data_IF_160623501626
#
_entry.id   IF_160623501626
#
_cell.length_a   1.000
_cell.length_b   1.000
_cell.length_c   1.000
_cell.angle_alpha   90.00
_cell.angle_beta   90.00
_cell.angle_gamma   90.00
#
_symmetry.space_group_name_H-M   'P 1'
#
loop_
_entity.id
_entity.type
_entity.pdbx_description
1 polymer ?
#
# COMPACT_ATOMS: atom_id res chain seq x y z
N UNK A 1 27.91 9.52 -4.26
CA UNK A 1 28.99 8.26 -3.27
C UNK A 1 28.67 6.86 -4.36
N UNK A 2 30.22 6.33 -4.04
CA UNK A 2 30.37 5.45 -4.97
C UNK A 2 30.02 4.05 -4.49
N UNK A 3 29.29 3.45 -5.42
CA UNK A 3 27.95 2.15 -5.27
C UNK A 3 29.03 1.23 -4.64
N UNK A 4 28.95 0.58 -3.05
CA UNK A 4 29.90 -0.52 -2.59
C UNK A 4 29.56 -1.96 -3.71
N UNK A 5 31.09 -2.66 -3.62
CA UNK A 5 31.23 -3.40 -4.66
C UNK A 5 30.02 -4.79 -3.67
N UNK A 6 29.85 -4.61 -2.79
CA UNK A 6 29.09 -5.79 -2.33
C UNK A 6 28.53 -5.41 -0.94
N UNK A 7 27.06 -6.38 -1.10
CA UNK A 7 26.38 -5.90 0.62
C UNK A 7 25.56 -7.34 0.61
N UNK A 8 25.58 -7.40 2.00
CA UNK A 8 24.70 -8.81 2.49
C UNK A 8 23.40 -9.08 2.07
N UNK A 9 22.69 -8.03 1.81
CA UNK A 9 21.23 -7.65 1.04
C UNK A 9 21.07 -6.04 0.86
N UNK A 10 21.07 -6.58 -0.58
CA UNK A 10 20.87 -5.04 -1.67
C UNK A 10 18.83 -5.41 -1.56
N UNK A 11 18.02 -4.46 -2.04
CA UNK A 11 17.16 -4.11 -1.51
C UNK A 11 17.14 -2.98 -2.94
N UNK A 12 16.15 -3.53 -3.84
CA UNK A 12 15.83 -2.68 -4.99
C UNK A 12 14.46 -1.93 -4.82
N UNK A 13 14.47 -0.83 -4.88
CA UNK A 13 13.44 0.30 -4.72
C UNK A 13 13.69 0.95 -3.06
N UNK A 14 13.44 2.19 -3.13
CA UNK A 14 13.31 3.08 -2.16
C UNK A 14 11.71 3.46 -1.75
N UNK A 15 10.81 3.28 -2.10
CA UNK A 15 9.55 3.54 -1.99
C UNK A 15 9.33 2.69 -0.04
N UNK A 16 7.89 2.66 0.21
CA UNK A 16 7.17 2.42 1.61
C UNK A 16 7.86 0.98 1.89
N UNK A 17 7.64 -0.21 1.49
CA UNK A 17 7.61 -1.28 0.97
C UNK A 17 9.45 -1.51 1.55
N UNK A 18 10.14 -1.23 0.42
CA UNK A 18 12.15 -1.44 0.79
C UNK A 18 12.24 -0.81 2.10
N UNK A 19 11.64 0.90 2.74
CA UNK A 19 12.26 1.73 3.48
C UNK A 19 11.88 0.53 4.53
N UNK A 20 10.51 0.12 4.68
CA UNK A 20 10.28 -0.99 5.61
C UNK A 20 11.08 -2.16 6.06
N UNK A 21 11.68 -2.77 4.86
CA UNK A 21 12.34 -4.06 4.71
C UNK A 21 13.41 -3.88 5.63
N UNK A 22 14.26 -2.38 4.87
CA UNK A 22 15.36 -2.32 5.24
C UNK A 22 15.62 -2.12 7.02
N UNK A 23 14.69 -1.26 7.46
CA UNK A 23 14.31 -1.32 9.14
C UNK A 23 14.70 -2.24 9.67
N UNK A 24 13.15 -2.93 9.07
CA UNK A 24 13.14 -4.54 9.84
C UNK A 24 14.43 -5.38 9.77
N UNK A 25 15.37 -5.45 8.56
CA UNK A 25 16.48 -6.56 8.54
C UNK A 25 17.81 -5.64 9.30
N UNK A 26 17.19 -4.17 9.48
CA UNK A 26 18.77 -3.65 9.91
C UNK A 26 18.18 -3.92 11.86
N UNK A 27 16.87 -3.57 12.08
CA UNK A 27 16.60 -4.13 13.65
C UNK A 27 16.64 -5.63 14.31
N UNK A 28 16.58 -6.69 12.99
CA UNK A 28 17.23 -8.55 13.01
C UNK A 28 18.63 -8.65 12.79
N UNK A 29 19.26 -6.81 12.88
CA UNK A 29 20.67 -7.34 13.39
C UNK A 29 21.35 -7.98 11.71
N UNK A 30 20.67 -7.56 10.73
CA UNK A 30 21.52 -7.97 9.49
C UNK A 30 22.34 -6.30 9.16
N UNK A 31 23.53 -6.78 9.30
CA UNK A 31 24.21 -5.62 8.31
C UNK A 31 24.56 -5.37 6.90
N UNK A 32 25.11 -4.59 7.01
CA UNK A 32 25.37 -3.96 4.86
C UNK A 32 24.31 -4.40 4.25
N UNK A 33 23.48 -3.71 4.85
CA UNK A 33 21.95 -3.60 4.05
C UNK A 33 22.20 -2.34 2.95
N UNK A 34 21.82 -2.10 1.68
CA UNK A 34 22.07 -1.52 0.32
C UNK A 34 20.83 -1.08 0.13
N UNK A 35 20.14 -0.15 -0.14
CA UNK A 35 19.00 0.09 -0.50
C UNK A 35 18.84 0.55 -1.94
N UNK A 36 19.17 0.46 -3.10
CA UNK A 36 19.12 1.43 -4.25
C UNK A 36 17.77 1.40 -4.89
N UNK A 37 17.94 2.72 -5.27
CA UNK A 37 16.41 3.50 -5.39
C UNK A 37 17.11 4.35 -6.96
N UNK A 38 16.03 4.13 -8.00
CA UNK A 38 16.52 5.17 -9.14
C UNK A 38 16.32 6.50 -9.36
N UNK A 39 14.74 6.53 -8.59
CA UNK A 39 15.20 8.41 -8.19
C UNK A 39 15.06 8.71 -7.14
N UNK A 40 14.75 10.36 -6.36
CA UNK A 40 14.27 9.98 -5.05
C UNK A 40 13.47 9.38 -3.83
N UNK A 41 14.22 8.82 -2.81
CA UNK A 41 13.17 7.94 -1.99
C UNK A 41 11.57 8.77 -2.27
N UNK A 42 11.00 7.55 -2.28
CA UNK A 42 9.45 7.42 -2.25
C UNK A 42 8.78 8.83 -3.24
N UNK A 43 9.42 8.60 -4.09
CA UNK A 43 9.03 9.82 -5.22
C UNK A 43 8.16 9.09 -6.21
N UNK A 44 7.92 7.67 -6.36
CA UNK A 44 7.12 7.15 -6.93
C UNK A 44 5.55 7.04 -6.60
N UNK A 45 4.85 5.87 -6.68
CA UNK A 45 3.37 5.68 -6.15
C UNK A 45 3.25 5.84 -4.57
N UNK A 46 4.54 5.92 -4.01
CA UNK A 46 4.60 6.10 -2.17
C UNK A 46 3.99 7.18 -2.26
N UNK A 47 4.43 8.79 -2.45
CA UNK A 47 4.24 9.88 -2.69
C UNK A 47 2.45 10.11 -3.11
N UNK A 48 2.23 9.37 -3.82
CA UNK A 48 0.61 9.72 -4.69
C UNK A 48 -0.50 8.87 -3.94
N UNK A 49 -0.31 8.14 -2.51
CA UNK A 49 -1.31 7.23 -2.05
C UNK A 49 -1.63 8.28 -1.04
N UNK A 50 -2.87 7.70 -1.24
CA UNK A 50 -4.19 8.46 0.42
C UNK A 50 -3.54 8.45 1.54
N UNK A 51 -2.67 7.24 1.91
CA UNK A 51 -2.28 7.33 3.26
C UNK A 51 -3.03 6.35 4.14
N UNK A 52 -4.16 5.77 3.67
CA UNK A 52 -4.89 5.05 4.99
C UNK A 52 -4.55 3.98 5.82
N UNK A 53 -4.47 4.14 7.32
CA UNK A 53 -4.35 3.02 7.75
C UNK A 53 -5.56 2.66 8.93
N UNK A 54 -5.95 1.50 7.71
CA UNK A 54 -7.23 1.18 8.66
C UNK A 54 -7.34 -0.56 8.76
N UNK A 55 -7.99 -0.93 9.70
CA UNK A 55 -7.68 -1.81 10.18
C UNK A 55 -8.85 -3.08 10.48
N UNK A 56 -10.25 -2.56 9.69
CA UNK A 56 -11.02 -3.38 9.78
C UNK A 56 -10.67 -4.19 8.07
N UNK A 57 -10.78 -4.88 8.56
CA UNK A 57 -10.23 -6.33 7.14
C UNK A 57 -10.94 -7.59 7.13
N UNK A 58 -10.75 -8.50 6.19
CA UNK A 58 -11.39 -9.31 5.56
C UNK A 58 -11.19 -10.67 6.84
N UNK A 59 -9.94 -10.64 6.49
CA UNK A 59 -8.78 -11.36 7.26
C UNK A 59 -8.31 -11.54 8.45
N UNK A 60 -7.72 -11.72 9.31
CA UNK A 60 -6.53 -12.04 10.75
C UNK A 60 -5.83 -11.95 9.76
N UNK A 61 -4.86 -12.16 8.36
CA UNK A 61 -3.64 -11.70 8.21
C UNK A 61 -3.70 -10.16 7.50
N UNK A 62 -4.28 -9.96 7.53
CA UNK A 62 -4.55 -8.61 6.45
C UNK A 62 -4.87 -7.69 7.80
N UNK A 63 -5.54 -8.21 9.45
CA UNK A 63 -5.59 -7.24 10.26
C UNK A 63 -4.07 -7.23 10.97
N UNK A 64 -3.20 -8.40 10.79
CA UNK A 64 -2.47 -8.51 11.64
C UNK A 64 -0.91 -7.70 10.61
N UNK A 65 -1.58 -7.56 9.45
CA UNK A 65 -0.24 -6.49 9.03
C UNK A 65 -0.34 -5.27 9.19
N UNK A 66 -1.59 -4.68 9.24
CA UNK A 66 -1.83 -3.67 9.32
C UNK A 66 -1.44 -2.83 11.48
N UNK A 67 -1.74 -4.13 12.20
CA UNK A 67 -1.69 -3.73 13.31
C UNK A 67 -0.18 -3.96 13.10
N UNK A 68 1.20 -4.49 12.50
CA UNK A 68 2.38 -4.47 12.78
C UNK A 68 2.68 -2.95 12.17
N UNK A 69 2.00 -2.27 11.00
CA UNK A 69 2.12 -1.06 10.57
C UNK A 69 2.25 0.03 11.47
N UNK A 70 1.20 -0.02 12.82
CA UNK A 70 0.71 0.74 14.09
C UNK A 70 1.35 0.63 15.10
N UNK A 71 2.05 -0.90 14.82
CA UNK A 71 3.63 -1.23 15.68
C UNK A 71 4.52 0.04 15.64
N UNK A 72 4.73 -0.22 14.14
CA UNK A 72 6.04 0.30 13.90
C UNK A 72 6.20 2.01 13.82
N UNK A 73 4.91 2.17 13.89
CA UNK A 73 4.75 3.96 13.89
C UNK A 73 4.73 4.27 15.17
N UNK A 74 4.19 3.64 16.50
CA UNK A 74 4.90 3.96 17.37
C UNK A 74 6.51 3.55 17.80
N UNK A 75 6.85 2.74 17.42
CA UNK A 75 8.15 3.04 17.79
C UNK A 75 8.78 3.45 16.81
N UNK A 76 8.64 3.78 16.00
CA UNK A 76 9.36 5.13 14.86
C UNK A 76 9.15 6.32 15.61
N UNK A 77 8.01 6.86 16.15
CA UNK A 77 7.43 8.16 16.97
C UNK A 77 7.84 8.01 18.52
N UNK A 78 8.46 6.56 18.99
CA UNK A 78 9.18 6.59 20.18
C UNK A 78 11.01 6.69 20.23
N UNK A 79 11.23 6.60 19.03
CA UNK A 79 12.41 7.20 18.74
C UNK A 79 12.55 8.19 17.97
N UNK A 80 11.87 9.03 17.72
CA UNK A 80 11.73 10.14 17.79
C UNK A 80 11.63 11.06 16.19
N UNK A 81 10.72 9.93 15.68
CA UNK A 81 10.82 10.08 14.17
C UNK A 81 9.12 10.36 14.39
N UNK A 82 9.20 11.73 12.70
CA UNK A 82 7.74 11.95 12.75
C UNK A 82 7.51 10.53 11.17
N UNK A 83 6.10 10.48 12.03
CA UNK A 83 5.72 9.78 11.00
C UNK A 83 4.52 10.10 10.09
N UNK A 84 3.73 11.34 10.75
CA UNK A 84 2.82 11.79 10.08
C UNK A 84 1.69 10.71 9.72
N UNK A 85 1.23 10.36 10.97
CA UNK A 85 0.66 9.64 11.44
C UNK A 85 -0.49 10.67 12.06
N UNK A 86 -1.41 10.81 12.06
CA UNK A 86 -2.91 10.80 12.58
C UNK A 86 -3.77 9.71 12.89
N UNK A 87 -4.12 9.81 14.15
CA UNK A 87 -5.05 8.74 14.81
C UNK A 87 -6.18 9.90 15.13
N UNK A 88 -6.90 9.35 13.92
CA UNK A 88 -8.11 10.10 13.87
C UNK A 88 -9.64 9.54 13.91
N UNK A 89 -9.83 7.95 14.19
CA UNK A 89 -10.32 6.78 13.19
C UNK A 89 -10.84 6.55 11.89
N UNK A 90 -12.01 5.94 12.22
CA UNK A 90 -12.28 5.44 10.86
C UNK A 90 -13.69 5.20 10.94
N UNK A 91 -14.65 5.35 9.56
CA UNK A 91 -16.27 5.39 9.45
C UNK A 91 -16.08 4.41 8.15
N UNK A 92 -16.83 3.15 8.44
CA UNK A 92 -17.19 2.80 6.85
C UNK A 92 -18.71 2.72 6.90
N UNK A 93 -19.39 3.11 6.27
CA UNK A 93 -20.94 3.58 6.21
C UNK A 93 -21.20 2.29 5.30
N UNK A 94 -22.65 1.97 5.48
CA UNK A 94 -23.19 0.92 4.52
C UNK A 94 -24.77 1.80 4.38
N UNK A 95 -24.91 1.95 3.21
CA UNK A 95 -25.94 2.69 2.37
C UNK A 95 -26.84 1.43 1.89
N UNK A 96 -26.68 0.04 1.86
CA UNK A 96 -27.75 -0.61 1.56
C UNK A 96 -27.65 -1.56 2.64
N UNK A 97 -29.40 -2.68 2.72
CA UNK A 97 -28.88 -3.97 3.41
C UNK A 97 -27.80 -4.76 3.88
N UNK A 98 -27.60 -5.17 2.49
CA UNK A 98 -26.65 -6.30 1.90
C UNK A 98 -25.50 -5.55 2.14
N UNK A 99 -25.05 -4.33 2.37
CA UNK A 99 -24.07 -3.92 2.98
C UNK A 99 -23.79 -3.56 4.52
N UNK A 100 -25.22 -3.57 5.22
CA UNK A 100 -25.23 -3.26 6.26
C UNK A 100 -24.79 -4.81 6.66
N UNK A 101 -25.03 -5.80 6.61
CA UNK A 101 -25.00 -7.28 6.98
C UNK A 101 -23.82 -7.67 6.67
N UNK A 102 -22.57 -6.82 5.61
CA UNK A 102 -21.43 -7.23 5.66
C UNK A 102 -20.70 -6.43 7.05
N UNK A 103 -20.93 -5.45 7.01
CA UNK A 103 -20.07 -4.25 7.79
C UNK A 103 -20.32 -5.20 8.95
N UNK A 104 -21.52 -5.75 9.64
CA UNK A 104 -21.91 -6.80 10.75
C UNK A 104 -20.27 -7.48 11.18
N UNK A 105 -20.67 -8.07 10.35
CA UNK A 105 -19.46 -9.43 10.07
C UNK A 105 -18.09 -9.06 10.14
N UNK A 106 -17.95 -8.16 9.44
CA UNK A 106 -16.52 -7.81 9.56
C UNK A 106 -16.19 -6.61 11.00
N UNK A 107 -17.14 -6.26 11.65
CA UNK A 107 -16.75 -5.60 13.27
C UNK A 107 -16.83 -6.96 13.80
N UNK A 108 -17.64 -8.14 13.58
CA UNK A 108 -17.81 -8.92 14.47
C UNK A 108 -16.37 -10.17 14.03
N UNK A 109 -15.99 -10.28 13.29
CA UNK A 109 -14.91 -10.75 12.79
C UNK A 109 -13.09 -10.00 13.31
N UNK A 110 -13.44 -8.65 12.96
CA UNK A 110 -12.40 -7.66 13.12
C UNK A 110 -11.49 -7.87 14.76
N UNK A 111 -13.18 -7.54 15.81
CA UNK A 111 -13.23 -8.15 17.23
C UNK A 111 -12.26 -9.50 17.88
N UNK A 112 -12.64 -9.98 17.17
CA UNK A 112 -11.83 -11.53 17.34
C UNK A 112 -10.93 -11.70 16.92
N UNK A 113 -10.08 -10.64 15.96
CA UNK A 113 -8.62 -10.32 15.81
C UNK A 113 -7.90 -9.65 16.69
N UNK A 114 -8.71 -8.76 17.81
CA UNK A 114 -8.58 -8.02 18.44
C UNK A 114 -8.34 -6.23 18.39
N UNK A 115 -8.83 -6.18 17.53
CA UNK A 115 -9.52 -4.97 16.37
C UNK A 115 -10.05 -4.02 17.51
N UNK A 116 -9.83 -3.08 17.68
CA UNK A 116 -11.09 -2.07 18.34
C UNK A 116 -12.13 -1.64 17.64
N UNK A 117 -13.29 -2.27 17.24
CA UNK A 117 -14.39 -2.00 16.18
C UNK A 117 -15.60 -1.98 16.76
N UNK A 118 -16.30 -0.83 16.60
CA UNK A 118 -18.08 -0.74 17.24
C UNK A 118 -18.67 -0.53 16.41
N UNK A 119 -20.15 -0.71 16.44
CA UNK A 119 -21.15 -0.44 15.52
C UNK A 119 -21.70 0.67 15.82
N UNK A 120 -21.80 2.42 14.98
CA UNK A 120 -22.40 3.26 15.68
C UNK A 120 -24.01 3.87 15.12
N UNK A 121 -24.67 4.16 15.40
CA UNK A 121 -26.19 4.96 14.74
C UNK A 121 -25.69 6.42 13.88
N UNK A 122 -26.79 6.81 13.24
CA UNK A 122 -26.33 7.70 12.18
C UNK A 122 -25.97 8.88 12.81
N UNK A 123 -26.54 9.48 14.35
CA UNK A 123 -26.22 10.34 15.11
C UNK A 123 -24.73 10.27 15.71
N UNK A 124 -24.11 9.16 15.54
CA UNK A 124 -22.49 9.18 16.58
C UNK A 124 -22.07 9.65 14.89
N UNK A 125 -22.33 8.98 13.74
CA UNK A 125 -21.65 9.52 12.59
C UNK A 125 -21.58 10.67 12.35
N UNK A 126 -22.90 11.69 12.48
CA UNK A 126 -22.46 13.21 12.62
C UNK A 126 -21.96 13.27 13.63
N UNK A 127 -21.78 13.09 14.70
CA UNK A 127 -21.12 13.61 16.17
C UNK A 127 -19.21 13.11 15.17
N UNK A 128 -19.16 12.21 15.42
CA UNK A 128 -17.99 12.11 14.48
C UNK A 128 -16.69 12.72 13.54
N UNK A 129 -17.88 12.62 12.66
CA UNK A 129 -17.54 13.03 10.96
C UNK A 129 -19.03 14.32 11.04
N UNK A 130 -18.63 15.59 11.40
CA UNK A 130 -19.40 16.44 10.97
C UNK A 130 -19.83 16.73 9.55
N UNK A 131 -20.65 17.00 8.99
CA UNK A 131 -21.31 17.30 7.78
C UNK A 131 -21.51 15.73 7.02
N UNK A 132 -20.80 14.68 7.41
CA UNK A 132 -21.79 13.12 6.80
C UNK A 132 -22.99 12.85 7.92
N UNK A 133 -23.79 12.46 7.27
CA UNK A 133 -24.95 11.62 7.05
C UNK A 133 -25.15 10.56 6.73
N UNK A 134 -25.23 9.73 7.84
CA UNK A 134 -24.93 8.22 7.36
C UNK A 134 -27.34 7.64 7.21
N UNK A 135 -27.54 6.76 7.14
CA UNK A 135 -29.16 6.32 6.96
C UNK A 135 -29.48 5.82 8.68
N UNK A 136 -30.29 6.24 8.77
CA UNK A 136 -30.93 6.35 10.47
C UNK A 136 -31.30 4.91 10.63
N UNK A 137 -31.32 4.15 9.35
CA UNK A 137 -32.35 2.38 9.79
C UNK A 137 -30.94 1.75 9.77
N UNK A 138 -29.81 2.12 9.68
CA UNK A 138 -28.41 1.16 9.19
C UNK A 138 -26.95 1.68 10.08
N UNK A 139 -26.26 1.07 10.77
CA UNK A 139 -25.26 1.38 11.58
C UNK A 139 -23.94 1.18 10.66
N UNK A 140 -23.07 2.09 11.00
CA UNK A 140 -21.95 2.02 10.58
C UNK A 140 -20.82 1.32 11.19
N UNK A 141 -19.53 1.07 10.96
CA UNK A 141 -18.62 0.25 11.60
C UNK A 141 -17.75 1.90 12.02
N UNK A 142 -16.74 1.90 13.19
CA UNK A 142 -15.96 2.95 14.36
C UNK A 142 -15.06 1.95 14.48
N UNK A 143 -13.67 2.52 13.97
CA UNK A 143 -12.60 2.24 14.45
C UNK A 143 -11.70 3.46 14.96
N UNK A 144 -11.38 3.29 16.21
CA UNK A 144 -10.66 4.56 16.91
C UNK A 144 -9.75 4.76 17.01
N UNK A 145 -8.86 3.55 16.74
CA UNK A 145 -7.44 3.44 16.59
C UNK A 145 -7.01 3.38 15.18
N UNK A 146 -7.61 3.50 13.92
CA UNK A 146 -7.16 4.01 12.50
C UNK A 146 -7.50 5.26 12.52
N UNK A 147 -6.45 5.83 11.53
CA UNK A 147 -6.26 6.81 10.65
C UNK A 147 -5.68 7.31 9.67
N UNK A 148 -4.81 7.77 9.55
CA UNK A 148 -4.16 7.73 7.93
C UNK A 148 -2.77 8.68 8.23
N UNK A 149 -1.84 7.82 7.88
CA UNK A 149 -0.23 8.70 7.57
C UNK A 149 -0.26 9.31 5.90
N UNK A 150 0.73 10.59 6.60
CA UNK A 150 1.23 11.56 5.47
C UNK A 150 2.47 10.16 4.59
N UNK A 151 1.83 9.99 3.77
CA UNK A 151 2.83 8.79 3.23
C UNK A 151 4.18 8.64 2.76
N UNK A 152 4.90 10.01 2.46
CA UNK A 152 6.08 11.00 2.30
C UNK A 152 6.85 10.38 3.54
N UNK A 153 6.30 11.29 4.46
CA UNK A 153 7.27 11.30 5.71
C UNK A 153 6.79 10.22 6.30
N UNK A 154 5.91 8.89 6.32
CA UNK A 154 5.60 7.68 7.50
C UNK A 154 7.20 6.75 6.57
N UNK A 155 7.14 6.74 5.23
CA UNK A 155 8.18 6.30 4.41
C UNK A 155 9.65 7.04 5.04
N UNK A 156 9.91 8.00 4.94
CA UNK A 156 11.21 8.98 5.14
C UNK A 156 11.61 8.51 6.51
N UNK A 157 10.57 8.44 7.67
CA UNK A 157 10.83 7.62 9.13
C UNK A 157 11.49 6.22 8.88
N UNK A 158 10.73 5.66 8.35
CA UNK A 158 11.34 4.22 8.01
C UNK A 158 13.01 4.53 7.52
N UNK A 159 12.91 5.08 6.35
CA UNK A 159 14.43 5.33 5.72
C UNK A 159 15.68 6.13 6.82
N UNK A 160 14.99 6.86 7.81
CA UNK A 160 15.80 7.31 8.61
C UNK A 160 16.06 6.44 9.62
N UNK A 161 15.38 5.72 10.45
CA UNK A 161 15.57 4.80 11.33
C UNK A 161 16.49 3.89 10.88
N UNK A 162 16.21 3.36 9.18
CA UNK A 162 17.05 2.10 8.84
C UNK A 162 18.54 2.72 9.10
N UNK A 163 18.56 4.15 8.22
CA UNK A 163 20.07 4.84 8.23
C UNK A 163 20.26 4.89 9.83
N UNK A 164 19.84 5.31 10.38
CA UNK A 164 20.38 5.19 12.18
C UNK A 164 20.67 3.57 12.87
N UNK A 165 20.69 2.94 12.08
CA UNK A 165 20.83 1.21 12.29
C UNK A 165 22.05 1.15 11.30
N UNK A 166 22.55 2.01 10.43
CA UNK A 166 23.64 1.93 9.66
C UNK A 166 23.13 1.43 8.13
N UNK A 167 22.16 1.30 7.83
CA UNK A 167 21.38 1.35 6.31
C UNK A 167 21.82 2.21 5.53
N UNK A 168 22.50 1.53 4.42
CA UNK A 168 23.45 2.41 3.19
C UNK A 168 22.12 3.03 2.19
N UNK A 169 21.62 4.01 1.81
CA UNK A 169 20.68 4.46 0.91
C UNK A 169 21.65 5.15 -0.63
N UNK A 170 21.29 4.41 -1.51
CA UNK A 170 21.66 5.19 -3.00
C UNK A 170 20.75 5.65 -3.80
N UNK A 171 20.77 6.77 -3.82
CA UNK A 171 19.67 6.87 -5.24
C UNK A 171 20.00 7.36 -6.08
N UNK A 172 19.12 7.67 -7.27
CA UNK A 172 19.81 8.22 -8.75
C UNK A 172 20.03 6.91 -9.15
N UNK A 173 19.80 5.77 -8.80
CA UNK A 173 20.47 4.18 -9.22
C UNK A 173 19.81 3.24 -9.52
N UNK A 174 19.91 3.05 -11.29
CA UNK A 174 18.61 2.40 -11.89
C UNK A 174 19.62 0.93 -11.82
N UNK A 175 18.27 0.03 -11.39
CA UNK A 175 18.67 -1.48 -10.98
C UNK A 175 17.89 -2.05 -12.36
N UNK A 176 19.26 -2.46 -13.27
CA UNK A 176 18.23 -3.02 -14.46
C UNK A 176 18.16 -4.96 -14.66
N UNK A 177 18.80 -4.94 -12.91
CA UNK A 177 17.96 -6.81 -13.43
C UNK A 177 19.25 -7.16 -11.87
N UNK A 178 18.38 -8.56 -12.02
CA UNK A 178 19.29 -9.57 -11.05
C UNK A 178 19.73 -10.44 -11.69
N UNK A 179 21.31 -11.15 -11.14
CA UNK A 179 22.06 -11.89 -11.87
C UNK A 179 22.13 -12.95 -11.40
N UNK A 180 22.26 -14.46 -12.11
CA UNK A 180 22.60 -15.35 -11.47
C UNK A 180 23.78 -16.06 -11.51
N UNK A 181 24.22 -16.87 -10.42
CA UNK A 181 25.01 -18.08 -10.78
C UNK A 181 24.61 -19.30 -10.27
N UNK A 182 24.11 -19.78 -11.40
CA UNK A 182 23.22 -21.51 -11.37
C UNK A 182 21.80 -21.18 -10.97
N UNK A 183 20.96 -21.37 -9.49
CA UNK A 183 20.27 -21.32 -9.05
C UNK A 183 20.02 -20.25 -8.16
N UNK A 184 21.01 -19.78 -8.02
CA UNK A 184 21.11 -18.40 -6.96
C UNK A 184 21.46 -17.02 -7.13
N UNK A 185 20.96 -16.26 -6.74
CA UNK A 185 20.95 -14.87 -7.21
C UNK A 185 22.56 -14.63 -6.16
N UNK A 186 23.10 -13.59 -7.18
CA UNK A 186 24.31 -13.28 -6.69
C UNK A 186 25.26 -12.15 -6.98
N UNK A 187 24.10 -10.70 -7.46
CA UNK A 187 23.86 -9.42 -7.57
C UNK A 187 23.32 -8.81 -7.95
N UNK A 188 23.44 -7.05 -7.86
CA UNK A 188 22.27 -6.64 -8.81
C UNK A 188 22.73 -5.79 -9.67
N UNK A 189 22.48 -5.45 -10.77
CA UNK A 189 23.32 -5.04 -12.08
C UNK A 189 22.66 -3.70 -12.64
N UNK A 190 23.20 -2.06 -12.47
CA UNK A 190 22.87 -0.91 -12.26
C UNK A 190 23.60 -0.44 -13.63
N UNK A 191 23.56 0.94 -13.75
CA UNK A 191 23.75 1.06 -14.97
C UNK A 191 25.33 1.62 -14.82
N UNK A 192 26.03 1.96 -13.89
CA UNK A 192 27.38 2.20 -13.61
C UNK A 192 28.12 0.72 -13.37
N UNK A 193 27.35 -0.06 -12.29
CA UNK A 193 28.20 -0.91 -11.78
C UNK A 193 27.18 -2.26 -11.18
N UNK A 194 27.88 -3.34 -11.53
CA UNK A 194 27.14 -4.56 -10.71
C UNK A 194 27.59 -4.16 -9.31
N UNK A 195 26.62 -4.70 -8.09
CA UNK A 195 26.97 -5.08 -6.59
C UNK A 195 26.47 -6.51 -6.34
N UNK A 196 27.69 -7.02 -5.97
CA UNK A 196 27.50 -8.62 -5.19
C UNK A 196 26.83 -8.64 -4.02
N UNK A 197 25.95 -9.62 -4.39
CA UNK A 197 24.62 -9.49 -3.16
C UNK A 197 24.46 -11.09 -2.39
N UNK A 198 24.45 -11.59 -1.02
CA UNK A 198 24.58 -12.53 -0.43
C UNK A 198 22.76 -12.94 -0.40
N UNK A 199 21.75 -12.05 -0.58
CA UNK A 199 20.60 -12.04 -0.52
C UNK A 199 19.92 -10.56 -1.24
N UNK A 200 18.84 -10.73 -2.39
CA UNK A 200 18.52 -10.04 -3.29
C UNK A 200 16.77 -9.55 -2.66
N UNK A 201 16.57 -8.31 -2.23
CA UNK A 201 15.17 -8.06 -1.98
C UNK A 201 14.30 -7.07 -2.93
N UNK A 202 13.55 -7.61 -3.77
CA UNK A 202 12.91 -6.73 -5.11
C UNK A 202 11.72 -6.37 -4.76
N UNK A 203 11.61 -5.09 -4.58
CA UNK A 203 10.57 -3.90 -3.66
C UNK A 203 10.41 -2.90 -4.34
N UNK A 204 10.51 -3.15 -5.66
CA UNK A 204 10.19 -1.95 -7.24
C UNK A 204 8.90 -1.64 -7.17
N UNK A 205 7.99 -1.74 -6.46
CA UNK A 205 6.32 -1.33 -6.83
C UNK A 205 6.15 -1.83 -7.92
N UNK A 206 5.68 -1.11 -8.77
CA UNK A 206 5.22 -1.27 -10.07
C UNK A 206 6.07 -2.35 -11.23
N UNK A 207 7.68 -2.14 -10.87
CA UNK A 207 8.86 -1.99 -12.16
C UNK A 207 9.44 -3.75 -11.37
N UNK A 208 8.42 -4.54 -10.41
CA UNK A 208 9.30 -5.50 -9.79
C UNK A 208 8.65 -7.14 -11.02
N UNK A 209 7.78 -6.77 -11.23
CA UNK A 209 7.98 -8.42 -12.45
C UNK A 209 8.38 -7.94 -13.31
N UNK A 210 8.86 -6.82 -13.99
CA UNK A 210 10.09 -6.62 -15.17
C UNK A 210 11.38 -6.82 -14.62
N UNK A 211 11.30 -6.66 -13.52
CA UNK A 211 13.18 -6.92 -13.05
C UNK A 211 13.11 -8.23 -12.95
N UNK A 212 11.59 -9.20 -11.88
CA UNK A 212 11.41 -10.60 -11.69
C UNK A 212 11.85 -11.33 -12.71
N UNK A 213 10.82 -10.94 -14.06
CA UNK A 213 10.89 -11.25 -15.12
C UNK A 213 12.17 -11.51 -15.95
N UNK A 214 13.18 -10.52 -15.91
CA UNK A 214 14.67 -10.71 -16.54
C UNK A 214 15.38 -11.48 -15.58
N UNK A 215 15.11 -11.52 -14.67
CA UNK A 215 15.90 -12.62 -13.52
C UNK A 215 15.66 -14.23 -14.12
N UNK A 216 14.72 -14.61 -14.82
CA UNK A 216 13.99 -15.65 -15.29
C UNK A 216 12.78 -16.15 -14.57
N UNK A 217 12.01 -15.46 -13.62
CA UNK A 217 11.11 -15.30 -12.76
C UNK A 217 9.41 -15.13 -13.28
N UNK A 218 8.23 -15.28 -12.10
CA UNK A 218 7.19 -14.52 -12.74
C UNK A 218 6.56 -14.09 -11.14
N UNK A 219 5.98 -12.69 -11.07
CA UNK A 219 5.45 -12.43 -9.90
C UNK A 219 3.48 -12.13 -10.56
N UNK A 220 2.97 -12.60 -9.96
CA UNK A 220 1.69 -12.24 -10.73
C UNK A 220 0.90 -11.31 -10.05
N UNK A 221 1.70 -9.98 -10.56
CA UNK A 221 1.61 -8.33 -10.14
C UNK A 221 1.49 -7.54 -11.13
N UNK A 222 0.22 -6.72 -11.31
CA UNK A 222 0.36 -5.66 -12.42
C UNK A 222 -0.03 -4.26 -11.86
N UNK A 223 0.36 -3.34 -12.34
CA UNK A 223 0.08 -2.09 -11.60
C UNK A 223 -0.90 -1.32 -12.67
N UNK A 224 -2.14 -0.36 -12.15
CA UNK A 224 -3.10 -0.05 -12.02
C UNK A 224 -3.78 1.33 -12.07
N UNK A 225 -3.55 2.03 -12.16
CA UNK A 225 -4.12 3.69 -12.12
C UNK A 225 -4.88 3.69 -10.45
N UNK A 226 -4.55 4.26 -9.58
CA UNK A 226 -5.60 4.88 -8.79
C UNK A 226 -5.00 6.61 -8.42
N UNK A 227 -6.57 7.67 -8.19
CA UNK A 227 -6.54 9.04 -8.12
C UNK A 227 -7.57 9.05 -7.02
N UNK A 228 -6.40 10.41 -6.29
CA UNK A 228 -7.75 11.36 -5.65
C UNK A 228 -7.43 12.36 -6.31
N UNK A 229 -8.70 13.17 -5.68
CA UNK A 229 -8.88 14.22 -6.11
C UNK A 229 -9.01 15.39 -4.27
N UNK A 230 -8.47 16.11 -3.91
CA UNK A 230 -8.13 17.20 -2.89
C UNK A 230 -9.25 18.37 -3.22
N UNK A 231 -10.21 18.74 -2.42
CA UNK A 231 -11.17 20.11 -2.57
C UNK A 231 -10.49 20.61 -2.14
N UNK A 232 -11.20 22.24 -2.08
CA UNK A 232 -10.32 23.59 -1.21
C UNK A 232 -10.96 23.23 0.55
N UNK A 233 -10.47 24.66 0.74
CA UNK A 233 -10.43 24.21 2.76
C UNK A 233 -12.12 24.43 2.41
N UNK A 234 -12.46 23.49 3.79
CA UNK A 234 -13.98 23.57 4.15
C UNK A 234 -14.27 24.29 5.53
N UNK A 235 -14.88 25.23 5.46
CA UNK A 235 -14.66 25.72 7.50
C UNK A 235 -15.58 24.77 8.47
N UNK A 236 -15.97 24.17 7.72
CA UNK A 236 -16.35 23.13 8.93
C UNK A 236 -16.25 21.84 9.28
N UNK A 237 -14.84 21.33 7.96
CA UNK A 237 -13.84 20.35 8.56
C UNK A 237 -12.66 20.52 9.46
N UNK A 238 -12.74 19.68 10.53
CA UNK A 238 -11.84 19.80 11.43
C UNK A 238 -10.78 19.29 11.33
N UNK A 239 -9.50 19.37 11.72
CA UNK A 239 -8.48 18.02 11.55
C UNK A 239 -8.55 16.84 12.23
N UNK A 240 -9.49 16.51 13.06
CA UNK A 240 -10.39 15.72 13.78
C UNK A 240 -10.85 14.56 12.97
N UNK A 241 -11.40 15.25 11.86
CA UNK A 241 -12.38 14.20 10.94
C UNK A 241 -11.62 13.33 10.74
N UNK A 242 -12.71 12.00 11.06
CA UNK A 242 -11.59 10.76 10.21
C UNK A 242 -11.71 10.23 9.23
N UNK A 243 -10.93 9.39 8.95
CA UNK A 243 -11.42 8.72 7.57
C UNK A 243 -12.63 8.20 7.00
N UNK A 244 -13.13 8.44 6.02
CA UNK A 244 -14.87 7.60 5.96
C UNK A 244 -14.36 6.91 4.30
N UNK A 245 -14.99 5.83 4.60
CA UNK A 245 -15.22 5.09 3.56
C UNK A 245 -16.27 4.67 3.18
N UNK A 246 -16.96 5.01 1.62
CA UNK A 246 -18.19 4.55 1.28
C UNK A 246 -18.30 3.73 0.25
N UNK A 247 -18.52 2.25 0.62
CA UNK A 247 -18.52 1.06 -0.21
C UNK A 247 -19.37 1.12 -1.33
N UNK A 248 -20.58 1.70 -1.23
CA UNK A 248 -21.41 1.44 -1.96
C UNK A 248 -21.41 3.29 -2.87
N UNK A 249 -20.67 3.58 -2.69
CA UNK A 249 -20.04 4.65 -3.62
C UNK A 249 -18.74 4.37 -4.20
N UNK A 250 -18.01 3.29 -4.08
CA UNK A 250 -16.53 3.08 -4.68
C UNK A 250 -16.16 4.01 -4.07
N UNK A 251 -16.29 4.74 -3.38
CA UNK A 251 -15.41 5.83 -2.36
C UNK A 251 -14.81 5.86 -1.04
N UNK A 252 -13.55 6.57 -0.77
CA UNK A 252 -13.17 6.73 0.24
C UNK A 252 -13.03 7.96 0.52
N UNK A 253 -12.59 9.00 1.56
CA UNK A 253 -12.31 10.15 2.11
C UNK A 253 -11.46 10.50 3.15
N UNK A 254 -10.61 11.73 3.03
CA UNK A 254 -10.11 11.68 4.67
C UNK A 254 -9.66 13.27 4.61
N UNK A 255 -9.39 14.23 5.26
CA UNK A 255 -8.71 15.54 5.74
C UNK A 255 -7.32 15.58 4.66
N UNK A 256 -7.44 16.62 4.18
CA UNK A 256 -6.64 16.98 3.25
C UNK A 256 -6.28 18.77 3.19
N UNK A 257 -5.11 18.94 3.25
CA UNK A 257 -4.66 20.83 3.88
C UNK A 257 -6.24 21.59 4.12
N UNK A 258 -6.68 21.13 4.81
CA UNK A 258 -8.08 21.59 5.55
C UNK A 258 -9.49 21.57 4.38
N UNK A 259 -9.30 20.62 3.35
CA UNK A 259 -10.40 20.33 2.47
C UNK A 259 -10.12 18.90 2.71
N UNK A 260 -11.09 17.92 1.64
CA UNK A 260 -11.14 16.84 1.48
C UNK A 260 -10.75 15.93 0.59
N UNK A 261 -9.45 15.21 0.75
CA UNK A 261 -8.88 13.69 -0.54
C UNK A 261 -10.36 13.11 -0.85
N UNK A 262 -10.25 13.10 -1.72
CA UNK A 262 -11.65 11.84 -2.33
C UNK A 262 -10.76 11.03 -3.08
N UNK A 263 -11.13 9.81 -2.97
CA UNK A 263 -10.79 8.70 -3.61
C UNK A 263 -11.64 7.48 -4.12
N UNK A 264 -11.78 7.68 -5.48
CA UNK A 264 -13.36 6.82 -6.15
C UNK A 264 -11.99 5.64 -6.71
N UNK A 265 -12.38 4.20 -6.77
CA UNK A 265 -12.14 3.15 -7.26
C UNK A 265 -13.40 2.75 -8.61
N UNK A 266 -12.41 2.65 -9.70
CA UNK A 266 -13.20 3.03 -11.06
C UNK A 266 -14.00 1.52 -11.80
N UNK A 267 -14.81 1.50 -12.00
CA UNK A 267 -15.37 0.39 -12.65
C UNK A 267 -14.65 -0.66 -13.84
N UNK A 268 -13.76 0.83 -14.65
CA UNK A 268 -13.30 0.57 -15.80
C UNK A 268 -11.98 0.82 -15.81
N UNK A 269 -10.77 -0.19 -15.31
CA UNK A 269 -9.78 0.54 -14.33
C UNK A 269 -8.79 0.35 -15.84
N UNK A 270 -7.75 1.44 -15.25
CA UNK A 270 -6.82 1.72 -16.81
C UNK A 270 -5.45 1.43 -16.02
N UNK A 271 -4.91 -0.17 -16.17
CA UNK A 271 -3.75 -1.03 -16.34
C UNK A 271 -2.63 -0.05 -17.12
N UNK A 272 -1.65 -0.14 -16.12
CA UNK A 272 -0.25 0.37 -16.81
C UNK A 272 0.52 -0.18 -16.52
N UNK A 273 1.41 -0.90 -18.23
CA UNK A 273 2.68 -1.28 -18.29
C UNK A 273 3.76 -0.44 -18.03
N UNK A 274 4.51 -0.61 -17.12
CA UNK A 274 5.65 0.42 -16.64
C UNK A 274 6.57 -0.31 -17.76
N UNK A 275 6.96 -1.82 -18.46
CA UNK A 275 7.84 -2.71 -18.71
C UNK A 275 8.02 -2.05 -19.98
N UNK A 276 6.23 -1.67 -20.69
CA UNK A 276 6.80 -1.27 -22.36
C UNK A 276 7.23 0.08 -22.43
N UNK A 277 7.32 1.67 -21.36
CA UNK A 277 7.79 2.17 -21.52
C UNK A 277 9.17 2.40 -20.71
N UNK A 278 10.41 2.74 -21.09
CA UNK A 278 11.58 2.93 -20.33
C UNK A 278 11.74 4.19 -19.24
N UNK A 279 10.46 5.25 -19.95
CA UNK A 279 10.61 6.91 -19.70
C UNK A 279 9.84 6.54 -18.81
N UNK A 280 8.96 6.07 -18.39
CA UNK A 280 7.93 6.06 -17.63
C UNK A 280 8.10 6.45 -16.12
N UNK A 281 7.88 7.91 -15.74
CA UNK A 281 7.35 8.51 -14.18
C UNK A 281 6.52 8.07 -13.91
N UNK A 282 5.74 8.02 -12.51
CA UNK A 282 4.53 8.08 -11.91
C UNK A 282 3.63 9.29 -11.71
N UNK A 283 4.77 10.35 -11.91
CA UNK A 283 4.34 11.64 -11.97
C UNK A 283 3.12 12.11 -13.57
N UNK A 284 4.17 10.93 -14.71
CA UNK A 284 3.67 11.17 -15.86
C UNK A 284 2.04 10.89 -15.64
N UNK A 285 1.49 9.94 -14.77
CA UNK A 285 0.58 9.23 -14.72
C UNK A 285 -0.58 10.20 -15.18
N UNK A 286 -1.74 9.89 -15.79
CA UNK A 286 -2.86 10.81 -16.59
C UNK A 286 -3.87 10.55 -15.20
N UNK A 287 -4.29 11.98 -14.95
CA UNK A 287 -5.44 11.98 -14.22
C UNK A 287 -6.67 12.45 -14.55
N UNK A 288 -7.89 11.27 -14.70
CA UNK A 288 -9.06 11.73 -15.33
C UNK A 288 -10.19 12.16 -14.89
N UNK A 289 -10.09 13.18 -15.16
CA UNK A 289 -11.39 14.07 -14.52
C UNK A 289 -13.03 13.88 -14.83
N UNK A 290 -13.58 12.96 -15.75
CA UNK A 290 -14.27 12.20 -16.06
C UNK A 290 -14.66 11.50 -14.60
N UNK A 291 -13.74 10.28 -14.24
CA UNK A 291 -14.03 9.67 -12.53
C UNK A 291 -14.75 10.25 -11.73
N UNK A 292 -14.04 11.72 -11.47
CA UNK A 292 -14.73 12.51 -10.41
C UNK A 292 -15.51 13.10 -10.91
N UNK A 293 -16.03 13.57 -12.20
CA UNK A 293 -17.45 13.89 -12.33
C UNK A 293 -18.65 12.94 -12.51
N UNK A 294 -18.36 11.93 -12.88
CA UNK A 294 -19.36 10.51 -13.02
C UNK A 294 -19.43 10.05 -11.34
N UNK A 295 -18.42 10.35 -9.98
CA UNK A 295 -18.44 9.61 -9.02
C UNK A 295 -18.75 10.65 -7.95
N UNK A 296 -18.23 11.84 -8.13
CA UNK A 296 -18.76 12.36 -6.52
C UNK A 296 -20.07 13.40 -6.91
N UNK A 297 -21.29 13.39 -7.38
CA UNK A 297 -22.53 13.57 -7.41
C UNK A 297 -23.29 12.59 -6.62
N UNK A 298 -22.72 11.25 -6.15
CA UNK A 298 -23.21 9.93 -5.54
C UNK A 298 -22.46 10.38 -4.57
N UNK A 299 -22.41 11.39 -3.73
CA UNK A 299 -21.57 11.45 -2.77
C UNK A 299 -22.67 13.00 -1.83
N UNK A 300 -23.19 13.26 -2.55
CA UNK A 300 -23.74 14.77 -1.67
C UNK A 300 -25.14 14.42 -1.38
N UNK A 301 -25.42 12.99 -1.44
CA UNK A 301 -26.58 12.95 -0.61
C UNK A 301 -26.02 12.28 1.10
N UNK A 302 -24.79 11.94 1.05
CA UNK A 302 -24.32 11.85 2.11
C UNK A 302 -22.79 12.34 2.68
N UNK A 303 -22.60 13.78 1.88
CA UNK A 303 -21.93 14.70 2.30
C UNK A 303 -22.41 15.87 1.38
N UNK A 304 -23.00 16.42 1.82
CA UNK A 304 -23.93 17.91 0.97
C UNK A 304 -23.19 18.33 0.21
N UNK A 305 -21.98 19.14 1.46
CA UNK A 305 -20.90 20.40 1.38
C UNK A 305 -20.01 19.92 0.33
N UNK A 306 -20.13 18.64 -0.08
CA UNK A 306 -19.39 18.42 -1.37
C UNK A 306 -19.57 18.85 -2.75
N UNK A 307 -21.20 19.21 -3.00
CA UNK A 307 -21.74 19.97 -3.97
C UNK A 307 -21.76 20.89 -4.87
N UNK A 308 -20.60 21.92 -3.44
CA UNK A 308 -20.24 23.56 -3.81
C UNK A 308 -18.58 23.94 -3.55
N UNK A 309 -18.03 22.80 -3.67
CA UNK A 309 -16.71 22.60 -2.86
C UNK A 309 -15.77 22.39 -4.36
N UNK A 310 -14.82 23.91 -4.53
CA UNK A 310 -13.95 23.76 -5.99
C UNK A 310 -12.90 22.16 -5.98
N UNK A 311 -12.76 21.57 -6.38
CA UNK A 311 -11.56 20.64 -6.35
C UNK A 311 -10.19 21.52 -6.95
N UNK A 312 -9.37 21.11 -6.31
CA UNK A 312 -7.88 22.58 -6.18
C UNK A 312 -6.96 21.75 -6.28
N UNK A 313 -7.07 20.79 -6.92
CA UNK A 313 -5.85 19.39 -6.72
C UNK A 313 -6.09 18.25 -6.56
N UNK A 314 -5.34 17.02 -6.81
CA UNK A 314 -5.16 15.77 -6.83
C UNK A 314 -4.21 14.96 -7.43
N UNK A 315 -3.99 13.42 -6.97
CA UNK A 315 -2.84 12.76 -7.19
C UNK A 315 -2.97 11.26 -7.87
N UNK A 316 -1.79 10.68 -8.77
CA UNK A 316 -2.42 9.12 -9.19
C UNK A 316 -1.06 8.94 -9.28
N UNK A 317 -1.44 7.28 -8.65
CA UNK A 317 -0.46 6.48 -8.51
C UNK A 317 -1.01 5.33 -9.56
N UNK A 318 0.42 4.40 -9.28
CA UNK A 318 0.32 3.08 -9.84
C UNK A 318 0.60 2.19 -9.22
N UNK A 319 -0.45 1.88 -8.33
CA UNK A 319 0.02 0.45 -6.64
C UNK A 319 -0.04 -0.84 -7.94
N UNK A 320 0.61 -1.54 -7.29
CA UNK A 320 0.33 -3.11 -8.07
C UNK A 320 -0.57 -3.43 -7.05
N UNK A 321 -1.13 -4.58 -8.21
CA UNK A 321 -2.72 -5.20 -7.87
C UNK A 321 -1.79 -6.90 -8.41
N UNK A 322 -2.35 -7.93 -7.33
CA UNK A 322 -2.61 -9.08 -7.75
C UNK A 322 -4.00 -9.74 -8.05
N UNK A 323 -4.18 -11.13 -8.48
CA UNK A 323 -5.43 -12.01 -9.04
C UNK A 323 -6.34 -12.09 -7.53
N UNK A 324 -5.69 -12.23 -6.57
CA UNK A 324 -6.14 -12.47 -5.27
C UNK A 324 -6.42 -11.20 -4.47
N UNK A 325 -6.34 -9.93 -4.33
CA UNK A 325 -5.94 -8.30 -3.41
C UNK A 325 -5.05 -8.74 -2.86
N UNK A 326 -4.26 -9.70 -2.44
CA UNK A 326 -3.00 -10.17 -1.31
C UNK A 326 -1.34 -9.78 -1.40
N UNK A 327 -0.70 -9.30 -0.61
CA UNK A 327 0.43 -9.20 -1.10
C UNK A 327 1.10 -10.12 -1.66
N UNK A 328 2.53 -10.19 -2.41
CA UNK A 328 3.26 -10.89 -3.06
C UNK A 328 4.77 -10.77 -2.06
N UNK A 329 5.00 -11.95 -1.12
CA UNK A 329 6.24 -11.52 -0.43
C UNK A 329 6.86 -12.71 0.35
N UNK A 330 8.13 -12.93 0.07
CA UNK A 330 9.02 -13.96 0.38
C UNK A 330 9.78 -14.72 -0.73
N UNK A 331 10.33 -15.40 -0.40
CA UNK A 331 11.18 -15.75 -1.71
C UNK A 331 10.44 -16.66 -2.62
N UNK A 332 11.92 -16.17 -3.77
CA UNK A 332 11.25 -16.13 -5.36
C UNK A 332 11.45 -17.43 -5.76
N UNK A 333 10.38 -18.17 -6.26
CA UNK A 333 10.74 -19.60 -6.54
C UNK A 333 11.56 -19.96 -7.86
N UNK A 334 12.55 -20.72 -7.97
CA UNK A 334 13.24 -20.94 -8.65
C UNK A 334 14.57 -20.19 -8.85
N UNK A 335 14.96 -19.17 -8.28
CA UNK A 335 16.24 -18.38 -7.69
C UNK A 335 16.50 -17.76 -6.12
N UNK A 336 17.16 -18.72 -5.53
CA UNK A 336 17.82 -18.86 -4.26
C UNK A 336 18.25 -17.74 -3.65
N UNK A 337 18.40 -17.18 -2.27
CA UNK A 337 18.18 -15.79 -2.25
C UNK A 337 18.17 -14.38 -2.63
N UNK A 338 17.17 -14.85 -3.80
CA UNK A 338 16.22 -13.67 -3.84
C UNK A 338 14.63 -13.64 -3.61
N UNK A 339 14.05 -12.20 -3.00
CA UNK A 339 12.92 -12.25 -2.26
C UNK A 339 12.48 -11.13 -2.96
N UNK A 340 11.14 -11.16 -2.88
CA UNK A 340 10.27 -10.59 -3.51
C UNK A 340 8.97 -9.31 -2.48
N UNK A 341 9.22 -8.31 -2.37
CA UNK A 341 7.95 -7.51 -1.80
C UNK A 341 6.59 -6.48 -2.62
N UNK A 342 5.80 -6.89 -3.10
CA UNK A 342 4.99 -6.13 -3.87
C UNK A 342 3.23 -6.68 -3.97
N UNK A 343 2.71 -6.15 -4.96
CA UNK A 343 1.25 -7.00 -4.83
C UNK A 343 0.32 -5.89 -3.76
N UNK A 344 0.98 -4.57 -3.88
CA UNK A 344 -0.43 -4.09 -2.59
C UNK A 344 -1.31 -3.32 -2.23
N UNK A 345 -2.26 -4.07 -3.78
CA UNK A 345 -3.90 -3.90 -3.90
C UNK A 345 -3.89 -2.19 -3.17
N UNK A 346 -3.48 -1.14 -2.99
CA UNK A 346 -3.69 -0.06 -2.59
C UNK A 346 -3.63 0.33 -1.42
N UNK A 347 -2.41 -0.63 -0.78
CA UNK A 347 -2.67 -0.91 0.96
C UNK A 347 -1.21 -0.67 1.54
N UNK A 348 -0.30 -0.35 0.60
CA UNK A 348 0.97 -0.24 0.90
C UNK A 348 1.46 0.35 2.06
N UNK A 349 0.90 1.57 2.05
CA UNK A 349 0.83 2.25 3.59
C UNK A 349 0.53 1.85 4.65
N UNK A 350 -0.49 1.53 4.79
CA UNK A 350 -1.27 0.13 6.29
C UNK A 350 -0.85 -1.12 6.25
N UNK A 351 0.00 -1.60 5.10
CA UNK A 351 0.71 -2.75 5.25
C UNK A 351 2.01 -3.10 5.27
N UNK A 352 3.06 -1.77 5.29
CA UNK A 352 3.83 -1.31 5.56
C UNK A 352 5.06 -2.08 6.17
N UNK A 353 4.40 -2.26 7.51
CA UNK A 353 5.33 -2.57 8.78
C UNK A 353 5.27 -4.35 8.54
N UNK A 354 3.91 -4.53 8.30
CA UNK A 354 4.02 -6.13 8.37
C UNK A 354 4.52 -6.91 7.18
N UNK A 355 4.49 -6.35 5.85
CA UNK A 355 5.32 -7.34 4.88
C UNK A 355 6.78 -6.20 5.09
N UNK A 356 7.36 -5.34 5.60
CA UNK A 356 8.88 -4.97 5.81
C UNK A 356 8.95 -5.94 6.79
N UNK A 357 8.15 -6.47 7.83
CA UNK A 357 8.68 -7.70 8.84
C UNK A 357 8.75 -8.94 8.12
N UNK A 358 7.98 -9.45 7.56
CA UNK A 358 7.95 -10.44 6.91
C UNK A 358 9.23 -10.73 5.80
N UNK A 359 9.01 -10.08 5.23
CA UNK A 359 10.42 -9.57 4.35
C UNK A 359 11.68 -10.01 5.04
N UNK A 360 11.93 -9.21 5.95
CA UNK A 360 12.86 -9.68 7.00
C UNK A 360 13.01 -10.97 7.62
N UNK A 361 11.79 -11.44 8.18
CA UNK A 361 11.80 -12.89 8.42
C UNK A 361 12.20 -13.91 7.65
N UNK A 362 11.47 -13.85 6.34
CA UNK A 362 12.12 -14.33 5.06
C UNK A 362 13.72 -14.74 4.81
N UNK A 363 14.08 -13.26 4.89
CA UNK A 363 15.88 -13.41 4.36
C UNK A 363 16.78 -13.64 5.45
N UNK A 364 16.36 -13.65 6.52
CA UNK A 364 17.11 -14.21 7.92
C UNK A 364 16.80 -15.64 7.84
N UNK A 365 15.87 -16.12 7.73
CA UNK A 365 14.92 -17.43 8.49
C UNK A 365 14.70 -17.78 9.36
N UNK A 366 13.96 -16.40 9.77
CA UNK A 366 13.10 -16.06 11.05
C UNK A 366 12.33 -17.16 11.51
N UNK A 367 11.98 -17.75 12.10
CA UNK A 367 9.90 -18.11 12.22
C UNK A 367 9.46 -16.72 12.12
N UNK A 368 8.66 -17.40 11.19
CA UNK A 368 7.27 -15.86 10.74
C UNK A 368 6.30 -16.24 11.38
N UNK A 369 6.45 -14.74 11.40
CA UNK A 369 5.45 -14.28 12.69
C UNK A 369 3.54 -14.22 12.14
N UNK A 370 3.31 -14.01 10.59
CA UNK A 370 2.49 -13.71 9.88
C UNK A 370 2.57 -15.15 9.20
N UNK A 371 1.08 -15.48 8.46
CA UNK A 371 0.99 -16.87 7.83
C UNK A 371 1.77 -16.51 6.10
N UNK A 372 2.40 -17.12 5.59
CA UNK A 372 3.26 -16.75 4.74
C UNK A 372 3.05 -17.05 3.23
N UNK A 373 1.69 -18.59 3.67
CA UNK A 373 0.75 -19.26 2.40
C UNK A 373 0.42 -18.18 1.77
N UNK A 374 -0.76 -17.42 2.24
CA UNK A 374 -1.63 -16.42 1.65
C UNK A 374 -0.65 -15.10 0.57
N UNK A 375 0.28 -15.18 1.03
CA UNK A 375 1.12 -13.87 0.09
C UNK A 375 2.60 -14.51 -0.49
N UNK A 376 2.55 -15.80 -0.21
CA UNK A 376 3.94 -16.85 -1.11
C UNK A 376 4.14 -16.11 -2.78
N UNK A 377 4.89 -15.97 -3.33
CA UNK A 377 5.44 -15.60 -4.64
C UNK A 377 4.74 -16.72 -5.54
N UNK A 378 4.80 -17.81 -4.90
CA UNK A 378 4.71 -19.31 -6.23
C UNK A 378 3.04 -19.64 -6.16
N UNK A 379 1.98 -18.96 -5.12
CA UNK A 379 0.59 -19.27 -5.09
C UNK A 379 -0.29 -19.55 -6.25
N UNK A 380 0.23 -19.14 -7.27
CA UNK A 380 -0.58 -19.25 -8.49
C UNK A 380 0.19 -19.99 -9.59
N UNK A 381 1.08 -20.99 -9.45
CA UNK A 381 1.93 -21.91 -10.19
C UNK A 381 2.10 -20.96 -11.57
N UNK A 382 1.86 -22.20 -12.23
CA UNK A 382 1.79 -21.94 -14.07
C UNK A 382 1.11 -20.22 -14.49
N UNK A 383 -0.15 -19.67 -13.66
CA UNK A 383 -0.69 -19.02 -13.87
C UNK A 383 0.04 -17.25 -13.97
N UNK A 384 0.89 -17.48 -12.99
CA UNK A 384 1.92 -16.51 -13.01
C UNK A 384 2.62 -16.41 -13.88
N UNK A 385 3.11 -17.04 -15.27
CA UNK A 385 3.65 -16.86 -16.26
C UNK A 385 2.86 -16.27 -17.52
N UNK A 386 1.24 -16.13 -17.08
CA UNK A 386 0.68 -15.43 -17.98
C UNK A 386 0.16 -14.14 -18.34
N UNK A 387 0.87 -13.44 -18.92
CA UNK A 387 1.12 -12.00 -18.56
C UNK A 387 -0.62 -11.28 -18.87
N UNK A 388 -0.88 -12.31 -19.91
CA UNK A 388 -2.55 -11.17 -20.04
C UNK A 388 -3.55 -11.99 -19.26
N UNK A 389 -3.22 -13.41 -18.35
CA UNK A 389 -4.58 -13.46 -17.35
C UNK A 389 -3.83 -12.66 -15.75
N UNK A 390 -2.72 -12.45 -16.08
CA UNK A 390 -2.21 -11.22 -15.13
C UNK A 390 -2.76 -10.36 -14.68
N UNK A 391 -2.70 -9.65 -15.46
CA UNK A 391 -2.92 -7.90 -16.46
C UNK A 391 -4.50 -8.02 -16.17
N UNK A 392 -5.59 -8.85 -16.63
CA UNK A 392 -6.97 -9.08 -16.42
C UNK A 392 -7.45 -8.99 -14.89
N UNK A 393 -6.88 -9.80 -14.38
CA UNK A 393 -7.39 -10.76 -13.20
C UNK A 393 -6.81 -9.64 -11.97
N UNK A 394 -5.59 -8.50 -12.20
CA UNK A 394 -5.27 -7.46 -11.58
C UNK A 394 -6.38 -6.48 -11.53
N UNK A 395 -6.92 -6.10 -12.68
CA UNK A 395 -7.83 -5.10 -13.30
C UNK A 395 -8.81 -5.40 -12.34
N UNK A 396 -9.54 -6.71 -12.42
CA UNK A 396 -10.65 -7.01 -12.16
C UNK A 396 -10.55 -6.65 -10.43
N UNK A 397 -9.61 -7.26 -9.83
CA UNK A 397 -9.22 -7.12 -8.50
C UNK A 397 -9.41 -5.62 -8.38
N UNK A 398 -9.05 -5.03 -9.09
CA UNK A 398 -9.00 -3.36 -9.01
C UNK A 398 -10.66 -3.15 -8.88
N UNK A 399 -11.36 -3.34 -10.01
CA UNK A 399 -12.75 -3.15 -10.36
C UNK A 399 -13.72 -3.30 -9.33
N UNK A 400 -13.26 -4.82 -8.91
CA UNK A 400 -14.73 -5.44 -7.58
C UNK A 400 -13.83 -5.10 -6.33
N UNK A 401 -13.25 -3.99 -5.97
CA UNK A 401 -12.71 -3.85 -4.41
C UNK A 401 -13.56 -3.16 -3.11
N UNK A 402 -14.53 -3.14 -3.64
CA UNK A 402 -15.73 -2.66 -2.93
C UNK A 402 -16.74 -3.72 -3.02
N UNK A 403 -16.70 -4.68 -3.82
CA UNK A 403 -17.58 -5.69 -3.99
C UNK A 403 -17.73 -6.63 -2.55
N UNK A 404 -19.52 -6.62 -2.71
CA UNK A 404 -19.61 -7.75 -1.55
C UNK A 404 -19.11 -8.98 -1.83
N UNK A 405 -18.50 -9.89 -1.01
CA UNK A 405 -18.47 -10.72 -0.95
C UNK A 405 -18.92 -12.10 -1.52
N UNK A 406 -19.33 -12.56 -2.38
CA UNK A 406 -20.31 -13.24 -2.81
C UNK A 406 -19.94 -15.09 -1.91
N UNK A 407 -20.80 -15.32 -1.33
CA UNK A 407 -21.01 -16.57 -0.60
C UNK A 407 -20.99 -17.59 -1.02
#
# INVERSE_FOLDING_TARGET
MSLPRHARVAIVGGGILGCAAAWHLARAGVRDVLVLERDELNAATTSQAAGLVGQLRTSALKSAIVGQTLADIAALEAEGFVTGFRRTGSLRLALTPEREAEIREQVAAARRFGVDATLVGADDVTRLAPGVYAPKDRPAAWMPNDGYAEPYTLASAYAGAARRLGVTFVTGCDVLGVRARGDRACSVTTREADVDADAVVIAAGAWTSAIVGRAGGAVPAFAVRHQAWVTAPMDWLTTAFPVVRIPDRLAYLRPEVGGLMLGFFETTPLGVDVGAHAAFTVAATPRDRDVLTAHAPALFDVIPGLAEAPVVGGTAGVPTYTPDGHFVVGALPGLAGAFVATGCCAHGIAGSGGVGRAVAEAVTGDTATLDPGPMAVGRFGARAWDAAWVRVACEETYAHYYDLVRR
#
